data_IF_015970909208
#
_entry.id   IF_015970909208
#
_cell.length_a   1.000
_cell.length_b   1.000
_cell.length_c   1.000
_cell.angle_alpha   90.00
_cell.angle_beta   90.00
_cell.angle_gamma   90.00
#
_symmetry.space_group_name_H-M   'P 1'
#
loop_
_entity.id
_entity.type
_entity.pdbx_description
1 polymer ?
#
# COMPACT_ATOMS: atom_id res chain seq x y z
N UNK A 1 -13.71 20.30 21.16
CA UNK A 1 -13.50 19.49 19.68
C UNK A 1 -14.52 18.61 19.89
N UNK A 2 -15.26 18.55 18.72
CA UNK A 2 -16.14 17.31 19.21
C UNK A 2 -15.88 16.21 18.21
N UNK A 3 -16.52 15.30 18.87
CA UNK A 3 -15.51 13.67 18.04
C UNK A 3 -16.34 13.52 16.77
N UNK A 4 -15.79 12.84 15.98
CA UNK A 4 -16.25 12.61 14.22
C UNK A 4 -16.70 11.41 13.97
N UNK A 5 -17.41 10.84 13.66
CA UNK A 5 -17.88 9.75 13.15
C UNK A 5 -16.99 9.07 12.10
N UNK A 6 -16.44 7.49 11.92
CA UNK A 6 -15.60 7.09 10.94
C UNK A 6 -16.07 7.77 9.87
N UNK A 7 -17.28 7.68 9.29
CA UNK A 7 -17.64 7.56 7.31
C UNK A 7 -16.75 9.49 7.59
N UNK A 8 -17.10 10.12 8.25
CA UNK A 8 -16.81 11.50 8.47
C UNK A 8 -14.96 11.84 8.23
N UNK A 9 -14.52 10.74 8.81
CA UNK A 9 -13.07 10.91 9.11
C UNK A 9 -12.52 9.98 7.53
N UNK A 10 -13.15 8.80 7.07
CA UNK A 10 -12.87 8.26 5.60
C UNK A 10 -13.04 9.29 4.46
N UNK A 11 -14.21 9.85 4.88
CA UNK A 11 -14.61 10.99 3.72
C UNK A 11 -13.34 11.66 3.21
N UNK A 12 -13.13 12.56 4.49
CA UNK A 12 -11.80 13.74 4.34
C UNK A 12 -10.93 13.03 4.07
N UNK A 13 -10.41 11.98 4.87
CA UNK A 13 -8.82 10.94 3.50
C UNK A 13 -9.16 10.47 2.75
N UNK A 14 -9.98 10.41 2.38
CA UNK A 14 -10.31 10.14 0.77
C UNK A 14 -10.41 11.20 -0.33
N UNK A 15 -11.20 12.29 0.02
CA UNK A 15 -11.06 13.54 -0.45
C UNK A 15 -9.19 14.46 -0.87
N UNK A 16 -8.74 14.25 0.69
CA UNK A 16 -7.32 14.89 0.60
C UNK A 16 -6.48 14.00 -0.62
N UNK A 17 -7.10 12.37 -0.28
CA UNK A 17 -6.01 11.61 -1.27
C UNK A 17 -6.23 12.02 -3.01
N UNK A 18 -7.83 12.02 -3.11
CA UNK A 18 -7.92 12.23 -4.52
C UNK A 18 -7.62 13.59 -5.25
N UNK A 19 -8.08 15.17 -4.24
CA UNK A 19 -7.32 16.14 -4.73
C UNK A 19 -5.81 16.18 -5.37
N UNK A 20 -5.11 15.16 -4.38
CA UNK A 20 -3.53 15.41 -4.59
C UNK A 20 -3.10 14.54 -5.64
N UNK A 21 -2.53 14.90 -6.77
CA UNK A 21 -2.14 14.28 -8.19
C UNK A 21 -0.93 13.36 -7.75
N UNK A 22 -0.08 14.07 -6.80
CA UNK A 22 0.79 13.13 -6.39
C UNK A 22 0.83 11.38 -6.06
N UNK A 23 -0.45 11.90 -4.91
CA UNK A 23 -1.06 10.49 -4.72
C UNK A 23 -1.22 9.50 -5.83
N UNK A 24 -1.81 9.84 -6.68
CA UNK A 24 -2.36 9.07 -7.90
C UNK A 24 -1.54 8.15 -8.45
N UNK A 25 -0.45 8.66 -8.67
CA UNK A 25 0.57 7.77 -9.52
C UNK A 25 2.06 7.88 -8.66
N UNK A 26 2.60 7.31 -8.16
CA UNK A 26 3.35 7.50 -7.09
C UNK A 26 4.26 6.33 -6.92
N UNK A 27 5.28 6.22 -6.98
CA UNK A 27 6.83 5.18 -6.63
C UNK A 27 7.07 5.59 -5.66
N UNK A 28 7.01 4.06 -5.05
CA UNK A 28 7.68 3.79 -3.25
C UNK A 28 8.67 2.73 -3.23
N UNK A 29 10.03 3.19 -2.97
CA UNK A 29 11.11 2.34 -3.07
C UNK A 29 11.00 1.74 -1.37
N UNK A 30 11.13 0.27 -0.98
CA UNK A 30 11.58 -0.14 0.41
C UNK A 30 11.24 -1.63 0.11
N UNK A 31 12.09 -2.28 1.42
CA UNK A 31 12.31 -3.67 1.26
C UNK A 31 10.82 -4.15 1.64
N UNK A 32 10.74 -5.46 1.32
CA UNK A 32 9.45 -6.18 1.39
C UNK A 32 9.61 -7.03 2.44
N UNK A 33 8.62 -7.10 3.58
CA UNK A 33 8.59 -7.73 4.37
C UNK A 33 6.62 -8.60 4.36
N UNK A 34 6.71 -9.44 5.45
CA UNK A 34 5.57 -9.89 6.20
C UNK A 34 4.82 -9.96 4.61
N UNK A 35 5.46 -10.71 3.87
CA UNK A 35 5.00 -11.00 2.60
C UNK A 35 3.62 -12.84 2.78
N UNK A 36 2.76 -12.80 2.42
CA UNK A 36 1.54 -13.41 2.25
C UNK A 36 0.68 -13.55 0.83
N UNK A 37 0.27 -14.79 0.49
CA UNK A 37 -0.43 -14.99 -0.70
C UNK A 37 -1.92 -14.99 -0.24
N UNK A 38 -3.18 -14.65 -0.74
CA UNK A 38 -4.43 -15.22 -0.65
C UNK A 38 -4.70 -16.10 -1.40
N UNK A 39 -5.89 -16.53 -1.13
CA UNK A 39 -6.48 -17.65 -1.93
C UNK A 39 -6.99 -17.42 -2.99
N UNK A 40 -7.09 -15.91 -3.36
CA UNK A 40 -7.38 -15.16 -4.88
C UNK A 40 -6.36 -15.16 -5.46
N UNK A 41 -5.35 -14.76 -5.08
CA UNK A 41 -3.84 -14.66 -5.68
C UNK A 41 -3.17 -13.23 -5.13
N UNK A 42 -3.85 -12.58 -4.83
CA UNK A 42 -3.27 -11.00 -4.59
C UNK A 42 -2.38 -11.63 -3.14
N UNK A 43 -1.28 -10.15 -3.70
CA UNK A 43 -0.02 -10.62 -2.44
C UNK A 43 -0.13 -9.60 -1.39
N UNK A 44 -0.03 -9.70 -0.25
CA UNK A 44 0.20 -8.63 0.73
C UNK A 44 1.22 -8.83 1.18
N UNK A 45 2.07 -7.78 1.37
CA UNK A 45 3.12 -7.41 1.98
C UNK A 45 3.20 -5.82 2.62
N UNK A 46 4.34 -5.35 3.53
CA UNK A 46 4.92 -4.15 3.83
C UNK A 46 5.83 -3.52 3.02
N UNK A 47 6.13 -2.86 2.88
CA UNK A 47 7.26 -1.86 2.15
C UNK A 47 7.86 -1.11 3.73
N UNK A 48 8.88 -1.58 3.68
CA UNK A 48 9.93 -0.38 5.37
C UNK A 48 11.19 0.32 4.92
N UNK A 49 10.77 1.12 5.30
CA UNK A 49 12.27 1.61 5.54
C UNK A 49 13.07 1.80 7.07
N UNK A 50 13.96 2.68 7.50
CA UNK A 50 14.34 2.76 8.61
C UNK A 50 13.54 3.00 9.90
N UNK A 51 12.26 3.65 9.84
CA UNK A 51 11.61 4.56 10.15
C UNK A 51 10.15 4.14 10.57
N UNK A 52 9.78 3.15 9.15
CA UNK A 52 8.57 3.32 8.50
C UNK A 52 7.83 2.37 8.15
N UNK A 53 6.60 1.80 7.97
CA UNK A 53 6.11 0.46 6.85
C UNK A 53 4.86 1.04 6.66
N UNK A 54 4.91 0.58 5.35
CA UNK A 54 3.40 0.86 4.80
C UNK A 54 2.54 -0.55 4.27
N UNK A 55 1.43 -0.79 4.65
CA UNK A 55 1.48 -1.79 4.28
C UNK A 55 0.62 -1.48 2.44
N UNK A 56 1.23 -2.81 1.85
CA UNK A 56 0.46 -2.72 0.34
C UNK A 56 -0.12 -3.99 -0.13
N UNK A 57 -0.79 -3.90 -0.80
CA UNK A 57 -1.27 -5.04 -1.77
C UNK A 57 -1.33 -5.11 -3.41
N UNK A 58 -0.53 -6.30 -3.69
CA UNK A 58 -0.83 -6.00 -5.36
C UNK A 58 -2.03 -7.33 -5.89
N UNK A 59 -2.55 -6.43 -6.70
CA UNK A 59 -3.45 -7.21 -7.09
C UNK A 59 -3.39 -8.32 -7.91
N UNK A 60 -4.06 -9.61 -8.24
CA UNK A 60 -3.73 -10.61 -9.16
C UNK A 60 -3.52 -10.07 -10.29
N UNK A 61 -4.51 -9.03 -11.02
CA UNK A 61 -4.37 -8.98 -12.67
C UNK A 61 -3.04 -7.85 -12.47
N UNK A 62 -2.60 -7.50 -12.37
CA UNK A 62 -1.41 -6.34 -12.01
C UNK A 62 -0.35 -6.84 -11.88
N UNK A 63 -0.14 -7.85 -11.60
CA UNK A 63 1.11 -9.21 -11.45
C UNK A 63 1.49 -8.72 -13.09
N UNK A 64 3.23 -8.35 -12.60
CA UNK A 64 4.20 -8.45 -13.97
C UNK A 64 4.62 -10.20 -14.39
N UNK A 65 4.83 -10.75 -13.63
CA UNK A 65 5.15 -12.15 -13.78
C UNK A 65 6.13 -12.10 -12.61
N UNK A 66 6.42 -11.24 -11.82
CA UNK A 66 7.31 -11.66 -10.98
C UNK A 66 7.22 -11.61 -9.44
N UNK A 67 7.70 -13.15 -9.06
CA UNK A 67 7.49 -12.98 -7.45
C UNK A 67 8.48 -12.46 -6.63
N UNK A 68 7.46 -11.49 -5.68
CA UNK A 68 8.54 -11.38 -4.02
C UNK A 68 8.76 -12.05 -3.03
N UNK A 69 10.14 -11.62 -2.40
CA UNK A 69 10.18 -12.63 -1.46
C UNK A 69 10.67 -10.98 -0.60
N UNK A 70 10.13 -11.53 0.60
CA UNK A 70 11.04 -10.99 2.11
C UNK A 70 12.53 -10.85 2.18
N UNK A 71 12.67 -9.35 1.96
CA UNK A 71 14.00 -9.09 1.99
C UNK A 71 14.19 -8.05 0.11
N UNK A 72 13.90 -8.27 -0.42
CA UNK A 72 13.56 -7.66 -2.17
C UNK A 72 13.15 -6.20 -1.62
N UNK A 73 14.66 -5.50 -2.37
CA UNK A 73 14.10 -4.14 -2.85
C UNK A 73 13.69 -3.61 -3.97
N UNK A 74 11.90 -3.12 -3.63
CA UNK A 74 11.05 -3.10 -5.07
C UNK A 74 11.04 -1.62 -4.91
N UNK A 75 10.73 -0.86 -6.07
CA UNK A 75 10.26 0.18 -6.61
C UNK A 75 8.36 0.22 -6.78
N UNK A 76 7.32 0.11 -6.17
CA UNK A 76 6.00 -0.16 -5.90
C UNK A 76 5.41 1.01 -6.22
#
# INVERSE_FOLDING_TARGET
MEPLEPTDVLSYINERIELDERLSDLWVVGEVSDYTRSQQGHRYFSLKDGYSSLRSVMFRTEMPGVDLEPGDSVIA
#
